data_IF_092127375418
#
_entry.id   IF_092127375418
#
_cell.length_a   1.000
_cell.length_b   1.000
_cell.length_c   1.000
_cell.angle_alpha   90.00
_cell.angle_beta   90.00
_cell.angle_gamma   90.00
#
_symmetry.space_group_name_H-M   'P 1'
#
loop_
_entity.id
_entity.type
_entity.pdbx_description
1 polymer ?
#
# COMPACT_ATOMS: atom_id res chain seq x y z
N UNK A 1 10.67 12.33 -22.67
CA UNK A 1 9.25 13.11 -22.11
C UNK A 1 9.79 13.90 -20.91
N UNK A 2 10.11 15.29 -20.89
CA UNK A 2 10.66 15.50 -19.94
C UNK A 2 9.50 16.62 -19.24
N UNK A 3 9.35 15.69 -17.92
CA UNK A 3 7.97 16.52 -17.38
C UNK A 3 8.97 17.72 -16.37
N UNK A 4 7.70 18.67 -16.56
CA UNK A 4 7.76 19.59 -15.80
C UNK A 4 7.93 19.54 -13.99
N UNK A 5 8.90 20.14 -13.41
CA UNK A 5 9.00 19.88 -11.93
C UNK A 5 7.88 19.41 -10.98
N UNK A 6 6.92 20.84 -11.13
CA UNK A 6 5.72 20.32 -10.38
C UNK A 6 4.88 19.21 -10.52
N UNK A 7 4.82 18.28 -11.43
CA UNK A 7 4.53 17.35 -11.97
C UNK A 7 5.06 16.42 -10.89
N UNK A 8 6.84 16.37 -11.14
CA UNK A 8 7.19 15.27 -10.00
C UNK A 8 6.91 15.33 -8.76
N UNK A 9 6.95 16.46 -8.54
CA UNK A 9 6.25 16.44 -6.71
C UNK A 9 5.00 16.06 -7.01
N UNK A 10 3.63 16.07 -7.63
CA UNK A 10 2.38 15.35 -7.65
C UNK A 10 2.08 13.88 -7.43
N UNK A 11 3.21 13.57 -8.50
CA UNK A 11 3.08 12.06 -8.49
C UNK A 11 3.99 11.54 -7.35
N UNK A 12 5.13 12.28 -6.67
CA UNK A 12 5.88 11.63 -5.68
C UNK A 12 4.56 11.81 -4.46
N UNK A 13 4.17 13.04 -3.96
CA UNK A 13 3.16 13.16 -3.05
C UNK A 13 1.98 11.96 -3.15
N UNK A 14 1.28 11.84 -4.70
CA UNK A 14 0.34 10.74 -4.69
C UNK A 14 1.13 9.22 -4.32
N UNK A 15 2.33 9.02 -4.96
CA UNK A 15 2.87 7.97 -4.10
C UNK A 15 3.17 7.46 -2.32
N UNK A 16 3.08 8.36 -2.01
CA UNK A 16 3.19 8.88 -0.22
C UNK A 16 1.32 9.00 0.16
N UNK A 17 0.45 9.34 -0.13
CA UNK A 17 -0.75 9.17 -0.15
C UNK A 17 -1.06 7.58 -0.08
N UNK A 18 -0.48 7.06 -1.34
CA UNK A 18 -1.04 5.63 -1.50
C UNK A 18 -0.55 4.27 -0.69
N UNK A 19 0.91 5.15 -0.01
CA UNK A 19 1.82 4.19 0.79
C UNK A 19 0.84 4.18 2.25
N UNK A 20 0.26 5.72 2.74
CA UNK A 20 -0.18 6.06 4.14
C UNK A 20 -1.33 5.19 4.17
N UNK A 21 -1.73 4.60 2.79
CA UNK A 21 -3.09 4.53 2.74
C UNK A 21 -3.43 2.54 3.28
N UNK A 22 -2.25 2.14 2.53
CA UNK A 22 -1.76 0.64 2.68
C UNK A 22 -1.22 0.36 4.12
N UNK A 23 -0.55 1.47 4.54
CA UNK A 23 0.21 1.17 5.89
C UNK A 23 -1.41 1.18 7.01
N UNK A 24 -2.07 1.99 6.51
CA UNK A 24 -3.65 2.81 7.58
C UNK A 24 -4.21 1.20 7.24
N UNK A 25 -4.03 0.55 6.36
CA UNK A 25 -5.22 -0.77 6.18
C UNK A 25 -4.58 -2.21 6.59
N UNK A 26 -3.54 -1.89 6.74
CA UNK A 26 -2.64 -3.11 7.58
C UNK A 26 -2.51 -2.52 8.76
N UNK A 27 -2.78 -1.23 9.50
CA UNK A 27 -3.48 -1.04 10.79
C UNK A 27 -4.37 -1.73 11.09
N UNK A 28 -5.72 -1.59 10.41
CA UNK A 28 -6.69 -1.71 10.74
C UNK A 28 -6.91 -3.72 10.72
N UNK A 29 -6.45 -4.21 10.08
CA UNK A 29 -6.10 -5.90 9.71
C UNK A 29 -5.20 -6.26 11.38
N UNK A 30 -4.35 -5.80 11.84
CA UNK A 30 -3.87 -6.08 12.61
C UNK A 30 -4.91 -5.55 14.27
N UNK A 31 -5.34 -4.48 13.84
CA UNK A 31 -6.35 -4.26 15.04
C UNK A 31 -7.98 -5.16 15.46
N UNK A 32 -8.17 -5.57 14.51
CA UNK A 32 -9.61 -6.64 14.15
C UNK A 32 -8.88 -8.15 14.60
N UNK A 33 -7.41 -8.72 14.10
CA UNK A 33 -6.78 -9.19 14.52
C UNK A 33 -6.89 -9.74 16.26
N UNK A 34 -6.79 -8.77 16.82
CA UNK A 34 -6.62 -8.40 18.46
C UNK A 34 -8.03 -8.48 19.35
N UNK A 35 -9.13 -8.53 18.50
CA UNK A 35 -10.58 -8.66 19.07
C UNK A 35 -11.36 -10.19 18.33
N UNK A 36 -10.76 -10.43 16.95
CA UNK A 36 -11.69 -11.68 17.03
C UNK A 36 -9.88 -12.33 16.78
N UNK A 37 -10.53 -14.35 17.68
CA UNK A 37 -9.65 -14.77 17.67
C UNK A 37 -9.39 -16.12 16.41
N UNK A 38 -10.73 -15.98 16.01
CA UNK A 38 -10.85 -17.05 14.50
C UNK A 38 -10.69 -16.03 13.11
N UNK A 39 -10.11 -16.34 12.82
CA UNK A 39 -9.71 -16.43 11.08
C UNK A 39 -10.93 -15.71 9.85
N UNK A 40 -12.16 -16.47 10.29
CA UNK A 40 -12.98 -16.15 9.18
C UNK A 40 -14.07 -15.18 10.05
N UNK A 41 -13.95 -15.19 11.44
CA UNK A 41 -14.01 -13.57 12.16
C UNK A 41 -13.48 -12.74 11.96
N UNK A 42 -12.36 -13.08 12.07
CA UNK A 42 -11.08 -11.39 11.52
C UNK A 42 -11.31 -11.04 9.94
N UNK A 43 -11.49 -11.93 9.25
CA UNK A 43 -12.22 -11.71 7.56
C UNK A 43 -12.86 -10.83 7.32
N UNK A 44 -14.41 -11.54 8.20
CA UNK A 44 -15.43 -11.16 8.21
C UNK A 44 -15.57 -9.85 8.43
N UNK A 45 -15.40 -9.30 10.02
CA UNK A 45 -15.18 -8.03 10.42
C UNK A 45 -14.00 -7.37 9.91
N UNK A 46 -12.90 -7.45 9.09
CA UNK A 46 -12.23 -6.74 7.86
C UNK A 46 -13.38 -6.64 6.94
N UNK A 47 -13.75 -7.61 5.70
CA UNK A 47 -14.31 -7.06 5.06
C UNK A 47 -16.00 -6.31 4.93
N UNK A 48 -16.25 -6.39 6.59
CA UNK A 48 -17.46 -5.46 6.39
C UNK A 48 -17.53 -3.82 6.54
N UNK A 49 -16.04 -3.37 6.84
CA UNK A 49 -15.68 -2.01 6.94
C UNK A 49 -15.19 -1.26 5.10
N UNK A 50 -15.73 -2.63 4.11
CA UNK A 50 -15.30 -1.95 2.96
C UNK A 50 -16.98 -1.80 2.04
N UNK A 51 -17.47 -1.55 0.99
CA UNK A 51 -17.99 -1.12 0.09
C UNK A 51 -18.48 -2.35 -0.12
N UNK A 52 -19.79 -3.29 -0.51
CA UNK A 52 -20.08 -4.65 -0.72
C UNK A 52 -19.68 -4.65 -2.40
N UNK A 53 -19.01 -3.88 -3.44
CA UNK A 53 -18.52 -3.99 -3.99
C UNK A 53 -16.97 -4.43 -4.40
N UNK A 54 -15.79 -4.55 -3.20
CA UNK A 54 -14.91 -4.78 -2.96
C UNK A 54 -14.71 -5.77 -1.54
N UNK A 55 -15.81 -6.19 -1.10
CA UNK A 55 -16.13 -6.93 0.17
C UNK A 55 -15.67 -8.41 -0.32
N UNK A 56 -14.52 -8.58 -0.71
CA UNK A 56 -13.88 -10.32 -1.13
C UNK A 56 -12.42 -9.68 -1.27
N UNK A 57 -11.95 -10.61 -0.09
CA UNK A 57 -10.37 -10.58 0.25
C UNK A 57 -9.47 -10.43 -0.86
N UNK A 58 -9.82 -11.80 -1.82
CA UNK A 58 -8.66 -11.95 -3.14
C UNK A 58 -8.89 -10.53 -4.04
N UNK A 59 -10.44 -9.96 -4.41
CA UNK A 59 -9.86 -8.76 -4.90
C UNK A 59 -9.27 -7.33 -4.09
N UNK A 60 -9.49 -7.38 -2.77
CA UNK A 60 -8.86 -6.24 -2.06
C UNK A 60 -7.53 -6.66 -2.14
N UNK A 61 -6.71 -7.96 -1.95
CA UNK A 61 -5.06 -8.16 -2.11
C UNK A 61 -4.70 -8.26 -3.62
N UNK A 62 -5.62 -7.93 -4.80
CA UNK A 62 -4.63 -7.68 -5.56
C UNK A 62 -4.64 -6.25 -6.17
N UNK A 63 -6.02 -5.50 -5.38
CA UNK A 63 -5.64 -3.86 -5.35
C UNK A 63 -4.75 -3.01 -4.75
N UNK A 64 -4.35 -3.97 -3.42
CA UNK A 64 -3.37 -3.24 -2.74
C UNK A 64 -1.69 -3.83 -3.41
N UNK A 65 -1.97 -4.74 -4.11
CA UNK A 65 -0.35 -5.03 -4.77
C UNK A 65 -0.59 -4.62 -5.59
N UNK A 66 -1.48 -3.78 -6.74
CA UNK A 66 -1.05 -3.22 -7.69
C UNK A 66 -0.97 -1.87 -7.22
N UNK A 67 -1.43 -1.09 -5.85
CA UNK A 67 -1.03 -0.21 -5.51
C UNK A 67 0.61 0.17 -4.86
N UNK A 68 0.54 -1.39 -4.44
CA UNK A 68 1.95 -0.74 -3.64
C UNK A 68 3.10 -0.81 -5.10
N UNK A 69 2.83 -2.14 -5.71
CA UNK A 69 3.42 -1.52 -6.89
C UNK A 69 3.82 -0.25 -7.73
N UNK A 70 3.19 0.04 -7.89
CA UNK A 70 2.71 1.70 -8.54
C UNK A 70 3.74 2.42 -7.38
N UNK A 71 3.38 2.22 -6.08
CA UNK A 71 4.14 3.23 -5.32
C UNK A 71 5.89 3.06 -5.44
N UNK A 72 6.26 1.56 -5.07
CA UNK A 72 7.65 1.62 -5.22
C UNK A 72 7.77 1.60 -6.90
N UNK A 73 7.91 1.79 -7.55
CA UNK A 73 8.06 1.96 -8.87
C UNK A 73 8.35 3.75 -8.96
N UNK A 74 7.16 4.67 -8.08
CA UNK A 74 7.44 5.99 -7.96
C UNK A 74 8.66 6.46 -7.11
N UNK A 75 8.60 5.67 -6.38
CA UNK A 75 9.97 5.84 -5.54
C UNK A 75 11.10 5.40 -5.70
N UNK A 76 11.02 4.04 -7.20
CA UNK A 76 12.06 3.48 -7.75
C UNK A 76 12.45 4.89 -8.68
N UNK A 77 11.67 5.69 -8.88
CA UNK A 77 12.04 6.69 -9.88
C UNK A 77 12.92 7.86 -9.29
N UNK A 78 12.09 8.47 -8.37
CA UNK A 78 12.25 9.57 -7.56
C UNK A 78 13.49 9.39 -6.89
N UNK A 79 14.28 8.34 -6.55
CA UNK A 79 15.68 8.23 -5.68
C UNK A 79 16.58 8.40 -6.89
N UNK A 80 16.46 8.82 -7.77
CA UNK A 80 17.43 9.07 -8.93
C UNK A 80 17.84 10.90 -8.68
N UNK A 81 17.04 11.17 -8.31
CA UNK A 81 17.29 12.89 -7.50
C UNK A 81 17.80 12.93 -6.08
N UNK A 82 19.12 13.31 -6.15
CA UNK A 82 19.87 13.26 -5.41
C UNK A 82 19.47 14.04 -3.89
N UNK A 83 18.37 14.72 -3.78
CA UNK A 83 17.72 15.43 -2.86
C UNK A 83 16.75 14.74 -1.89
N UNK A 84 15.92 13.23 -2.87
CA UNK A 84 14.98 12.43 -2.23
C UNK A 84 15.68 10.93 -1.74
N UNK A 85 16.46 11.22 -2.72
CA UNK A 85 17.41 9.71 -2.71
C UNK A 85 17.31 8.81 -1.77
N UNK A 86 17.69 8.96 -0.52
CA UNK A 86 17.72 8.44 0.63
C UNK A 86 15.95 7.98 1.37
N UNK A 87 15.36 9.42 1.74
CA UNK A 87 13.40 8.47 1.72
C UNK A 87 13.04 8.09 0.79
N UNK A 88 13.53 7.98 -0.22
CA UNK A 88 12.48 7.34 -1.69
C UNK A 88 13.27 5.91 -1.54
N UNK A 89 14.25 5.57 -1.18
CA UNK A 89 15.08 4.09 -1.08
C UNK A 89 14.55 3.80 0.16
N UNK A 90 14.02 4.35 1.56
CA UNK A 90 13.29 3.33 2.65
C UNK A 90 11.88 3.42 2.10
N UNK A 91 11.35 4.22 1.52
CA UNK A 91 9.61 4.09 1.26
C UNK A 91 9.70 3.00 0.00
N UNK A 92 10.13 3.01 -1.06
CA UNK A 92 10.74 1.70 -1.76
C UNK A 92 10.36 0.47 -0.95
N UNK A 93 11.25 0.72 -0.23
CA UNK A 93 11.65 -1.26 0.88
C UNK A 93 10.60 -1.30 1.63
N UNK A 94 9.85 -0.01 1.77
CA UNK A 94 8.93 -0.18 2.68
C UNK A 94 7.69 -0.80 1.86
N UNK A 95 7.58 -0.01 0.48
CA UNK A 95 6.41 -0.80 -0.31
C UNK A 95 6.51 -2.54 -0.83
N UNK A 96 7.93 -2.37 -0.85
CA UNK A 96 7.91 -3.94 -1.50
C UNK A 96 7.62 -4.66 -0.20
N UNK A 97 8.37 -4.48 1.05
CA UNK A 97 7.83 -5.44 2.08
C UNK A 97 6.44 -5.68 2.26
N UNK A 98 5.39 -4.39 2.45
CA UNK A 98 4.03 -4.85 2.14
C UNK A 98 3.36 -5.09 1.14
N UNK A 99 4.35 -5.13 -0.01
CA UNK A 99 3.68 -5.78 -1.12
C UNK A 99 3.86 -6.94 -0.95
N UNK A 100 4.99 -7.56 -0.58
CA UNK A 100 5.05 -8.88 -0.35
C UNK A 100 4.67 -9.82 0.88
N UNK A 101 4.09 -8.99 2.08
CA UNK A 101 3.51 -9.34 2.80
C UNK A 101 2.08 -9.49 2.39
N UNK A 102 0.73 -9.07 1.29
CA UNK A 102 0.35 -9.15 0.82
C UNK A 102 -0.10 -10.84 0.01
N UNK A 103 1.34 -10.97 -0.57
CA UNK A 103 1.44 -11.74 -1.61
C UNK A 103 1.67 -13.51 -0.45
N UNK A 104 2.48 -13.08 0.47
CA UNK A 104 2.72 -14.24 1.31
C UNK A 104 1.55 -14.43 2.17
N UNK A 105 0.12 -13.64 2.64
CA UNK A 105 -0.47 -13.45 3.55
C UNK A 105 -1.51 -13.58 3.04
N UNK A 106 -1.64 -13.57 0.98
CA UNK A 106 -3.14 -14.25 0.94
C UNK A 106 -4.34 -13.09 1.22
N UNK A 107 -4.08 -12.13 1.88
CA UNK A 107 -5.14 -11.08 2.75
C UNK A 107 -5.09 -10.23 1.93
#
# INVERSE_FOLDING_TARGET
MIMKSRYKTIIYSMGVLLLAINVLDKIWWIYISKIYTEFEDCKTAYLSVFPECIQDAFLLTVIEIFSLAITAIIFSKAKKAAYLKKTSKILMIISLVLCGWNVFSLM
#
